data_IF_993290580813
#
_entry.id   IF_993290580813
#
_cell.length_a   1.000
_cell.length_b   1.000
_cell.length_c   1.000
_cell.angle_alpha   90.00
_cell.angle_beta   90.00
_cell.angle_gamma   90.00
#
_symmetry.space_group_name_H-M   'P 1'
#
loop_
_entity.id
_entity.type
_entity.pdbx_description
1 polymer ?
#
# COMPACT_ATOMS: atom_id res chain seq x y z
N UNK A 1 1.91 -0.60 29.67
CA UNK A 1 1.68 -1.55 29.03
C UNK A 1 1.79 -0.83 27.37
N UNK A 2 2.42 -1.26 26.46
CA UNK A 2 2.50 -0.28 25.04
C UNK A 2 1.25 -0.76 24.68
N UNK A 3 -0.02 -0.19 24.14
CA UNK A 3 -0.64 -0.57 23.05
C UNK A 3 -0.07 -0.56 21.76
N UNK A 4 0.41 -1.66 21.07
CA UNK A 4 0.63 -1.96 19.98
C UNK A 4 -0.87 -1.70 19.45
N UNK A 5 -1.66 -0.94 19.12
CA UNK A 5 -2.81 -0.50 18.42
C UNK A 5 -2.66 -0.05 16.99
N UNK A 6 -2.49 -0.83 16.11
CA UNK A 6 -3.31 -0.65 15.02
C UNK A 6 -4.47 -0.28 15.23
N UNK A 7 -4.94 1.20 15.25
CA UNK A 7 -6.20 1.74 15.19
C UNK A 7 -6.96 1.16 14.17
N UNK A 8 -8.35 0.86 14.71
CA UNK A 8 -9.36 -0.13 13.91
C UNK A 8 -9.87 0.35 12.72
N UNK A 9 -8.74 0.66 11.88
CA UNK A 9 -9.26 1.34 10.75
C UNK A 9 -10.16 -0.11 10.00
N UNK A 10 -11.16 1.06 9.90
CA UNK A 10 -12.86 0.29 9.01
C UNK A 10 -12.80 0.21 7.53
N UNK A 11 -12.37 -1.14 6.81
CA UNK A 11 -12.57 -1.48 5.59
C UNK A 11 -13.57 -0.72 4.49
N UNK A 12 -15.03 -0.28 5.36
CA UNK A 12 -15.83 0.88 4.79
C UNK A 12 -15.37 1.56 4.57
N UNK A 13 -14.47 2.43 5.41
CA UNK A 13 -13.74 3.68 5.35
C UNK A 13 -12.65 3.90 4.62
N UNK A 14 -12.35 2.76 4.22
CA UNK A 14 -11.09 3.19 3.58
C UNK A 14 -11.20 3.51 2.39
N UNK A 15 -9.91 4.68 1.36
CA UNK A 15 -10.14 5.05 -0.03
C UNK A 15 -10.03 4.10 -0.68
N UNK A 16 -10.88 4.10 -1.92
CA UNK A 16 -11.49 3.14 -2.93
C UNK A 16 -10.60 3.49 -4.18
N UNK A 17 -10.33 3.04 -4.90
CA UNK A 17 -9.97 3.20 -6.62
C UNK A 17 -10.11 2.14 -7.67
N UNK A 18 -10.10 2.59 -8.53
CA UNK A 18 -9.80 1.23 -10.03
C UNK A 18 -8.65 1.67 -11.17
N UNK A 19 -7.96 1.02 -10.81
CA UNK A 19 -6.27 0.97 -11.84
C UNK A 19 -7.09 1.53 -13.15
N UNK A 20 -6.03 2.75 -13.53
CA UNK A 20 -6.63 3.22 -15.46
C UNK A 20 -5.27 2.61 -16.08
N UNK A 21 -4.65 1.83 -15.14
CA UNK A 21 -2.94 1.82 -15.89
C UNK A 21 -2.34 0.19 -14.93
N UNK A 22 -1.65 -0.34 -15.94
CA UNK A 22 -0.78 -1.55 -15.11
C UNK A 22 -0.16 -1.29 -14.17
N UNK A 23 0.25 -1.37 -12.84
CA UNK A 23 1.35 -0.82 -11.87
C UNK A 23 2.46 -1.45 -12.11
N UNK A 24 2.64 -2.36 -12.12
CA UNK A 24 4.19 -3.08 -12.07
C UNK A 24 4.47 -2.37 -13.69
N UNK A 25 4.37 -1.25 -14.59
CA UNK A 25 4.86 -0.97 -16.12
C UNK A 25 5.28 0.59 -15.84
N UNK A 26 6.08 0.95 -16.14
CA UNK A 26 6.18 2.63 -16.03
C UNK A 26 7.16 3.08 -14.91
N UNK A 27 7.76 3.94 -14.49
CA UNK A 27 8.46 4.68 -13.84
C UNK A 27 7.10 5.30 -12.54
N UNK A 28 7.31 4.57 -10.93
CA UNK A 28 6.84 4.72 -10.00
C UNK A 28 6.93 6.51 -9.72
N UNK A 29 8.40 7.19 -9.72
CA UNK A 29 7.94 8.33 -9.30
C UNK A 29 7.68 9.61 -9.06
N UNK A 30 6.68 9.49 -10.15
CA UNK A 30 5.56 10.33 -10.14
C UNK A 30 4.16 9.71 -10.76
N UNK A 31 4.19 8.48 -10.45
CA UNK A 31 2.97 7.99 -10.40
C UNK A 31 1.75 8.17 -9.33
N UNK A 32 0.49 8.01 -9.48
CA UNK A 32 -0.25 8.08 -8.56
C UNK A 32 -0.19 7.62 -7.81
N UNK A 33 -0.77 8.15 -6.25
CA UNK A 33 -0.62 6.66 -4.81
C UNK A 33 -1.43 5.34 -5.24
N UNK A 34 -2.40 5.16 -5.79
CA UNK A 34 -3.08 4.15 -5.98
C UNK A 34 -2.50 3.52 -6.76
N UNK A 35 -1.76 3.76 -7.66
CA UNK A 35 -0.76 3.30 -8.92
C UNK A 35 0.45 2.47 -7.78
N UNK A 36 0.82 3.61 -7.08
CA UNK A 36 2.70 2.99 -6.26
C UNK A 36 1.79 1.84 -5.46
N UNK A 37 1.05 2.17 -5.22
CA UNK A 37 -0.14 1.53 -3.18
C UNK A 37 -0.07 -0.26 -4.17
N UNK A 38 -0.92 -0.08 -5.24
CA UNK A 38 -0.61 -1.43 -6.25
C UNK A 38 0.71 -2.54 -6.48
N UNK A 39 1.73 -1.66 -6.84
CA UNK A 39 2.79 -2.21 -7.24
C UNK A 39 3.48 -2.55 -6.17
N UNK A 40 3.40 -2.05 -5.15
CA UNK A 40 3.92 -2.19 -4.18
C UNK A 40 3.29 -3.62 -3.09
N UNK A 41 1.94 -3.42 -2.84
CA UNK A 41 1.13 -4.93 -3.08
C UNK A 41 1.05 -5.88 -4.05
N UNK A 42 1.78 -6.00 -5.14
CA UNK A 42 2.33 -7.08 -5.59
C UNK A 42 3.36 -7.75 -5.44
N UNK A 43 4.18 -6.72 -5.36
CA UNK A 43 5.86 -7.07 -4.92
C UNK A 43 5.50 -7.46 -3.35
N UNK A 44 5.40 -6.92 -2.11
CA UNK A 44 5.74 -6.87 -0.53
C UNK A 44 4.50 -8.21 -0.49
N UNK A 45 3.00 -8.17 -0.55
CA UNK A 45 2.05 -9.26 -0.40
C UNK A 45 1.98 -10.03 -1.36
N UNK A 46 2.38 -10.26 -2.75
CA UNK A 46 2.08 -11.40 -3.39
C UNK A 46 0.61 -10.89 -4.33
N UNK A 47 0.18 -9.49 -4.27
CA UNK A 47 -1.17 -9.41 -4.55
C UNK A 47 -0.70 -9.67 -6.52
N UNK A 48 -2.20 -9.47 -7.03
CA UNK A 48 -1.94 -9.34 -8.57
C UNK A 48 -3.09 -8.02 -9.10
N UNK A 49 -3.06 -7.21 -8.81
CA UNK A 49 -3.56 -5.80 -9.06
C UNK A 49 -3.15 -5.76 -10.91
N UNK A 50 -3.85 -5.79 -11.82
CA UNK A 50 -3.46 -4.91 -12.98
C UNK A 50 -4.65 -3.63 -13.37
N UNK A 51 -4.13 -3.28 -14.73
CA UNK A 51 -5.39 -2.40 -15.17
C UNK A 51 -6.66 -3.01 -15.45
N UNK A 52 -7.88 -1.78 -14.39
CA UNK A 52 -9.02 -2.38 -14.56
C UNK A 52 -9.30 -2.57 -13.03
N UNK A 53 -8.34 -3.52 -12.01
CA UNK A 53 -8.87 -3.50 -10.90
C UNK A 53 -8.99 -3.17 -9.80
N UNK A 54 -10.13 -2.53 -9.19
CA UNK A 54 -10.77 -1.99 -8.35
C UNK A 54 -9.99 -2.92 -6.43
N UNK A 55 -9.78 -1.74 -6.11
CA UNK A 55 -8.84 -1.75 -4.69
C UNK A 55 -9.49 -0.85 -3.59
N UNK A 56 -8.39 -1.35 -2.76
CA UNK A 56 -8.36 0.05 -1.06
C UNK A 56 -7.06 0.37 -1.18
N UNK A 57 -6.63 1.34 -0.75
CA UNK A 57 -5.80 1.22 0.15
C UNK A 57 -5.39 1.97 1.28
N UNK A 58 -4.05 2.04 2.26
CA UNK A 58 -3.74 2.62 3.42
C UNK A 58 -2.67 3.69 3.33
N UNK A 59 -2.44 4.67 3.51
CA UNK A 59 -1.14 5.31 3.85
C UNK A 59 -0.22 4.45 4.97
N UNK A 60 0.78 4.64 4.87
CA UNK A 60 1.46 4.06 5.71
C UNK A 60 2.35 5.08 6.46
N UNK A 61 2.61 5.01 8.03
CA UNK A 61 3.38 5.72 9.10
C UNK A 61 4.34 5.24 9.18
N UNK A 62 4.44 3.95 9.24
CA UNK A 62 5.76 3.50 9.36
C UNK A 62 5.66 2.01 8.80
N UNK A 63 6.48 1.07 8.93
CA UNK A 63 7.11 -0.37 8.49
C UNK A 63 8.15 -1.00 9.13
N UNK A 64 7.93 -1.93 10.27
CA UNK A 64 9.28 -2.58 10.93
C UNK A 64 9.78 -2.96 9.98
N UNK A 65 11.03 -2.93 10.72
CA UNK A 65 12.54 -3.51 9.90
C UNK A 65 12.38 -4.83 9.85
N UNK A 66 11.63 -5.36 10.64
CA UNK A 66 12.22 -6.93 11.18
C UNK A 66 11.11 -7.74 9.42
N UNK A 67 10.07 -7.28 8.79
CA UNK A 67 9.22 -7.44 7.73
C UNK A 67 10.14 -7.13 6.60
N UNK A 68 10.75 -6.70 6.51
CA UNK A 68 12.25 -5.93 5.15
C UNK A 68 13.17 -7.58 5.01
N UNK A 69 13.51 -7.95 6.34
CA UNK A 69 14.53 -8.77 6.44
C UNK A 69 13.53 -10.21 6.49
N UNK A 70 12.41 -10.85 6.86
CA UNK A 70 11.51 -11.49 6.31
C UNK A 70 11.56 -11.61 4.75
N UNK A 71 10.53 -10.32 4.51
CA UNK A 71 10.51 -10.80 2.87
C UNK A 71 11.69 -10.92 1.84
N UNK A 72 12.66 -10.34 2.34
CA UNK A 72 14.16 -10.80 1.41
C UNK A 72 14.84 -12.00 1.62
N UNK A 73 14.33 -12.62 2.97
CA UNK A 73 14.87 -13.77 3.05
C UNK A 73 13.92 -14.64 2.67
N UNK A 74 12.74 -14.67 2.36
CA UNK A 74 11.47 -15.71 1.59
C UNK A 74 11.38 -15.32 -0.09
N UNK A 75 11.31 -13.87 -0.30
CA UNK A 75 11.09 -13.72 -1.68
C UNK A 75 12.36 -13.89 -2.80
N UNK A 76 13.43 -13.46 -2.33
CA UNK A 76 15.18 -13.08 -3.21
C UNK A 76 14.54 -11.91 -3.62
N UNK A 77 14.62 -10.57 -3.21
CA UNK A 77 13.98 -9.65 -3.84
C UNK A 77 15.16 -8.59 -3.85
N UNK A 78 15.56 -8.29 -4.97
CA UNK A 78 16.84 -7.43 -5.64
C UNK A 78 15.84 -5.96 -5.11
N UNK A 79 17.05 -5.19 -3.88
CA UNK A 79 16.57 -3.83 -3.55
C UNK A 79 16.81 -3.02 -4.70
N UNK A 80 17.30 -3.34 -5.96
CA UNK A 80 18.33 -1.84 -6.65
C UNK A 80 17.10 -1.83 -7.71
N UNK A 81 16.17 -1.14 -7.89
CA UNK A 81 15.38 -0.33 -9.48
C UNK A 81 14.09 -1.04 -9.65
N UNK A 82 13.48 -1.36 -8.37
CA UNK A 82 12.04 -2.23 -8.77
C UNK A 82 11.37 -1.49 -7.69
N UNK A 83 10.13 -1.50 -7.70
CA UNK A 83 9.20 -0.98 -6.88
C UNK A 83 9.44 -1.55 -5.11
N UNK A 84 10.47 -2.57 -5.15
CA UNK A 84 10.63 -2.50 -3.65
C UNK A 84 11.81 -1.99 -3.36
N UNK A 85 13.02 -1.89 -3.79
CA UNK A 85 13.67 -0.58 -3.60
C UNK A 85 13.05 0.70 -2.86
N UNK A 86 12.09 1.17 -3.69
CA UNK A 86 11.37 2.57 -4.00
C UNK A 86 10.70 2.70 -1.91
N UNK A 87 10.02 1.39 -1.79
CA UNK A 87 9.22 1.45 -0.52
C UNK A 87 10.09 0.90 0.68
N UNK A 88 11.21 0.19 0.38
CA UNK A 88 11.85 0.34 1.44
C UNK A 88 12.63 1.33 2.04
N UNK A 89 13.23 2.11 0.91
CA UNK A 89 13.43 3.62 1.32
C UNK A 89 12.25 4.63 1.85
N UNK A 90 11.02 4.88 1.34
CA UNK A 90 10.00 5.71 1.25
C UNK A 90 8.68 4.42 1.55
N UNK A 91 8.18 3.85 2.62
CA UNK A 91 6.81 3.26 2.90
C UNK A 91 6.06 4.14 2.82
N UNK A 92 4.99 4.44 2.00
CA UNK A 92 4.28 5.28 2.00
C UNK A 92 3.17 4.87 1.99
N UNK A 93 2.55 4.16 0.94
CA UNK A 93 1.30 3.27 0.64
C UNK A 93 1.18 2.23 0.16
N UNK A 94 0.25 1.48 0.78
CA UNK A 94 -0.02 -0.09 0.40
C UNK A 94 -1.34 0.02 -0.30
N UNK A 95 -1.60 -1.03 -1.37
CA UNK A 95 -2.88 -1.14 -1.55
C UNK A 95 -3.24 -2.72 -0.80
N UNK A 96 -4.63 -3.21 -0.67
CA UNK A 96 -5.47 -4.00 -0.28
C UNK A 96 -6.32 -4.39 -1.12
N UNK A 97 -6.61 -5.78 -1.43
CA UNK A 97 -7.63 -6.73 -1.73
C UNK A 97 -8.99 -7.18 -0.97
N UNK A 98 -7.83 -7.09 0.18
CA UNK A 98 -8.56 -7.88 1.56
C UNK A 98 -7.98 -7.21 2.68
N UNK A 99 -8.47 -6.57 4.00
CA UNK A 99 -8.15 -6.06 5.01
C UNK A 99 -6.97 -7.28 6.01
N UNK A 100 -7.28 -8.62 5.54
CA UNK A 100 -6.14 -9.49 6.19
C UNK A 100 -5.25 -9.85 5.52
N UNK A 101 -4.81 -9.24 4.30
CA UNK A 101 -3.56 -8.92 3.45
C UNK A 101 -2.16 -8.08 4.40
N UNK A 102 -2.72 -6.52 4.99
CA UNK A 102 -1.96 -5.77 5.91
C UNK A 102 -1.45 -6.95 7.07
N UNK A 103 0.39 -6.99 6.60
CA UNK A 103 1.02 -7.28 7.87
C UNK A 103 0.79 -6.96 9.00
N UNK A 104 1.23 -7.08 10.41
CA UNK A 104 1.11 -6.43 11.55
C UNK A 104 1.95 -5.85 11.51
N UNK A 105 3.30 -6.01 10.81
CA UNK A 105 4.35 -5.22 10.98
C UNK A 105 3.99 -3.40 10.32
N UNK A 106 3.32 -3.30 9.47
CA UNK A 106 2.77 -2.41 9.23
C UNK A 106 1.86 -1.49 9.77
N UNK A 107 2.52 -0.09 10.18
CA UNK A 107 2.03 0.66 10.82
C UNK A 107 0.66 1.85 9.80
N UNK A 108 -0.26 1.90 10.55
CA UNK A 108 -0.95 2.67 9.44
C UNK A 108 -1.20 4.13 9.85
N UNK A 109 -1.53 5.45 8.82
CA UNK A 109 -1.48 6.45 8.98
C UNK A 109 -3.44 6.49 8.53
N UNK A 110 -4.03 6.52 10.17
CA UNK A 110 -5.10 6.41 9.82
C UNK A 110 -5.87 7.25 9.48
N UNK A 111 -5.34 8.74 10.13
CA UNK A 111 -5.63 10.06 9.82
C UNK A 111 -5.42 10.18 8.15
N UNK A 112 -3.98 10.47 8.00
CA UNK A 112 -3.94 10.45 6.48
C UNK A 112 -5.02 9.55 5.55
N UNK A 113 -4.96 8.47 6.00
CA UNK A 113 -6.10 7.70 5.26
C UNK A 113 -7.44 7.98 5.22
N UNK A 114 -8.06 8.35 6.79
CA UNK A 114 -9.25 8.81 6.57
C UNK A 114 -9.45 10.28 5.78
N UNK A 115 -8.43 10.73 5.60
CA UNK A 115 -8.24 12.32 5.22
C UNK A 115 -8.70 11.44 3.58
N UNK A 116 -7.82 11.00 2.88
CA UNK A 116 -8.00 10.58 1.44
C UNK A 116 -9.25 9.94 1.27
N UNK A 117 -9.92 9.13 2.47
CA UNK A 117 -11.07 8.17 1.95
C UNK A 117 -12.65 9.73 1.85
N UNK A 118 -12.10 10.80 2.50
CA UNK A 118 -13.22 12.16 2.42
C UNK A 118 -12.73 13.16 1.36
N UNK A 119 -11.69 13.28 0.58
CA UNK A 119 -11.32 13.93 -0.58
C UNK A 119 -10.97 13.04 -1.90
N UNK A 120 -11.23 12.00 -1.52
CA UNK A 120 -11.80 11.09 -2.91
C UNK A 120 -13.57 11.45 -2.84
N UNK A 121 -13.39 12.63 -3.75
CA UNK A 121 -14.78 13.59 -4.67
C UNK A 121 -14.79 12.66 -5.73
N UNK A 122 -15.37 11.28 -5.50
CA UNK A 122 -16.30 11.18 -6.43
C UNK A 122 -16.61 12.20 -7.25
N UNK A 123 -17.17 12.25 -8.43
CA UNK A 123 -17.06 13.66 -9.25
C UNK A 123 -18.26 14.65 -8.40
N UNK A 124 -17.49 15.65 -8.34
CA UNK A 124 -18.42 16.25 -7.85
C UNK A 124 -19.36 16.95 -8.71
N UNK A 125 -20.55 16.17 -8.20
CA UNK A 125 -21.87 16.34 -8.86
C UNK A 125 -22.60 17.85 -8.89
#
# INVERSE_FOLDING_TARGET
MASSGTAPIDWDGLPEFTLERDPDEGDLSDAPDHVRAAAYANRLLGASFGAGDDGKFVYLADVAESYFDDVEAERDLEPVGEAYGSFKNDPDVIALKAFEQLPDAFAVDVERTREAARDDGGPSS
#
